data_IF_285535991596
#
_entry.id   IF_285535991596
#
_cell.length_a   1.000
_cell.length_b   1.000
_cell.length_c   1.000
_cell.angle_alpha   90.00
_cell.angle_beta   90.00
_cell.angle_gamma   90.00
#
_symmetry.space_group_name_H-M   'P 1'
#
loop_
_entity.id
_entity.type
_entity.pdbx_description
1 polymer ?
#
# COMPACT_ATOMS: atom_id res chain seq x y z
N UNK A 1 -24.85 -4.96 -9.32
CA UNK A 1 -24.08 -4.33 -8.15
C UNK A 1 -22.53 -3.37 -9.09
N UNK A 2 -22.64 -2.39 -8.64
CA UNK A 2 -21.91 -1.41 -9.17
C UNK A 2 -20.96 -1.88 -9.99
N UNK A 3 -19.63 -2.74 -8.62
CA UNK A 3 -18.79 -3.17 -8.83
C UNK A 3 -18.34 -4.29 -8.57
N UNK A 4 -18.64 -5.59 -10.12
CA UNK A 4 -18.28 -7.13 -9.89
C UNK A 4 -17.18 -7.35 -9.28
N UNK A 5 -17.57 -8.53 -9.05
CA UNK A 5 -16.54 -9.26 -8.48
C UNK A 5 -15.26 -9.57 -9.18
N UNK A 6 -15.03 -9.89 -10.62
CA UNK A 6 -14.32 -10.14 -11.83
C UNK A 6 -13.45 -8.78 -11.90
N UNK A 7 -14.31 -7.82 -12.08
CA UNK A 7 -13.28 -6.26 -12.32
C UNK A 7 -12.71 -5.73 -11.00
N UNK A 8 -13.37 -6.19 -9.97
CA UNK A 8 -12.63 -6.10 -8.03
C UNK A 8 -11.22 -6.70 -8.19
N UNK A 9 -11.15 -8.27 -8.59
CA UNK A 9 -9.96 -9.29 -9.31
C UNK A 9 -8.71 -8.84 -9.39
N UNK A 10 -9.47 -7.83 -11.19
CA UNK A 10 -8.71 -7.75 -12.07
C UNK A 10 -8.08 -6.17 -11.52
N UNK A 11 -8.30 -5.22 -10.61
CA UNK A 11 -7.61 -4.13 -10.01
C UNK A 11 -6.87 -4.88 -8.99
N UNK A 12 -7.10 -5.84 -8.54
CA UNK A 12 -6.32 -6.47 -7.69
C UNK A 12 -4.94 -7.18 -8.20
N UNK A 13 -4.99 -7.39 -9.25
CA UNK A 13 -4.24 -8.21 -10.13
C UNK A 13 -3.22 -6.78 -11.25
N UNK A 14 -3.95 -6.17 -10.81
CA UNK A 14 -3.20 -4.52 -11.55
C UNK A 14 -2.52 -4.14 -10.56
N UNK A 15 -3.09 -3.82 -9.64
CA UNK A 15 -2.12 -3.33 -8.50
C UNK A 15 -1.03 -4.35 -7.84
N UNK A 16 -1.29 -5.87 -8.08
CA UNK A 16 -0.13 -6.71 -7.48
C UNK A 16 1.09 -6.72 -8.53
N UNK A 17 0.85 -6.03 -10.03
CA UNK A 17 1.65 -5.73 -10.83
C UNK A 17 2.52 -4.84 -10.21
N UNK A 18 1.98 -3.45 -10.60
CA UNK A 18 2.19 -2.39 -9.69
C UNK A 18 3.40 -2.30 -8.63
N UNK A 19 2.79 -2.85 -7.64
CA UNK A 19 3.55 -3.32 -6.18
C UNK A 19 4.86 -4.25 -6.68
N UNK A 20 4.95 -5.45 -7.80
CA UNK A 20 6.22 -6.54 -8.80
C UNK A 20 7.11 -5.11 -9.11
N UNK A 21 6.56 -4.54 -10.11
CA UNK A 21 7.22 -3.11 -10.73
C UNK A 21 8.13 -2.17 -9.55
N UNK A 22 7.73 -1.99 -8.33
CA UNK A 22 7.92 -1.00 -7.56
C UNK A 22 9.55 -1.68 -7.11
N UNK A 23 8.66 -3.20 -6.29
CA UNK A 23 9.53 -3.67 -5.84
C UNK A 23 10.72 -4.45 -6.44
N UNK A 24 10.70 -4.86 -7.94
CA UNK A 24 11.97 -4.42 -8.71
C UNK A 24 12.54 -3.29 -8.49
N UNK A 25 12.33 -2.01 -9.22
CA UNK A 25 12.61 -0.96 -8.83
C UNK A 25 13.75 -0.51 -7.41
N UNK A 26 12.78 -1.46 -6.30
CA UNK A 26 14.04 -0.94 -5.02
C UNK A 26 15.16 -1.99 -5.11
N UNK A 27 14.48 -3.16 -5.41
CA UNK A 27 15.42 -4.26 -4.93
C UNK A 27 17.20 -3.63 -6.20
N UNK A 28 16.84 -3.42 -7.55
CA UNK A 28 17.62 -3.26 -8.33
C UNK A 28 18.84 -1.63 -7.89
N UNK A 29 18.31 -0.84 -7.29
CA UNK A 29 18.64 0.84 -6.86
C UNK A 29 19.17 0.11 -5.35
N UNK A 30 21.04 0.81 -6.03
CA UNK A 30 21.38 0.54 -4.46
C UNK A 30 21.37 1.92 -3.99
N UNK A 31 21.33 1.81 -3.03
CA UNK A 31 20.90 3.48 -1.98
C UNK A 31 22.46 3.69 -2.07
N UNK A 32 22.56 5.23 -1.65
CA UNK A 32 24.20 5.94 -1.35
C UNK A 32 24.79 5.20 -0.11
N UNK A 33 25.45 4.79 0.09
CA UNK A 33 26.49 4.73 1.12
C UNK A 33 26.46 2.61 1.12
N UNK A 34 25.48 1.96 0.39
CA UNK A 34 25.56 0.91 0.05
C UNK A 34 26.34 0.09 -1.00
N UNK A 35 26.91 0.95 -2.17
CA UNK A 35 27.78 0.77 -3.14
C UNK A 35 29.26 -0.22 -3.31
N UNK A 36 29.16 -0.58 -1.98
CA UNK A 36 30.54 -1.33 -1.48
C UNK A 36 29.56 -2.68 -1.77
N UNK A 37 30.79 -3.95 -2.10
CA UNK A 37 30.27 -5.09 -2.18
C UNK A 37 31.16 -6.16 -0.78
N UNK A 38 30.29 -7.14 -0.78
CA UNK A 38 30.90 -7.72 0.52
C UNK A 38 32.17 -8.89 -0.19
N UNK A 39 33.17 -8.97 0.02
CA UNK A 39 34.27 -9.75 -0.54
C UNK A 39 34.24 -11.16 0.36
N UNK A 40 33.67 -12.26 -0.49
CA UNK A 40 33.79 -13.60 -0.12
C UNK A 40 34.48 -14.60 -1.40
N UNK A 41 35.53 -14.51 -0.37
CA UNK A 41 36.90 -15.58 -1.50
C UNK A 41 36.79 -14.39 -2.71
N UNK A 42 37.00 -15.13 -3.47
CA UNK A 42 36.92 -14.34 -5.41
C UNK A 42 36.00 -14.29 -5.69
N UNK A 43 34.84 -14.09 -4.97
CA UNK A 43 33.56 -13.28 -5.40
C UNK A 43 33.31 -11.82 -4.74
N UNK A 44 32.62 -11.25 -5.27
CA UNK A 44 32.06 -9.80 -4.72
C UNK A 44 31.05 -9.55 -5.06
N UNK A 45 30.23 -9.75 -3.83
CA UNK A 45 29.01 -9.86 -3.71
C UNK A 45 28.11 -8.84 -3.32
N UNK A 46 27.47 -8.13 -3.82
CA UNK A 46 26.77 -6.74 -4.08
C UNK A 46 25.36 -6.99 -2.50
N UNK A 47 25.65 -5.53 -1.23
CA UNK A 47 24.75 -5.40 -0.43
C UNK A 47 23.44 -5.75 -0.36
N UNK A 48 23.02 -5.19 -1.93
CA UNK A 48 21.76 -4.98 -2.15
C UNK A 48 21.34 -6.58 -2.48
N UNK A 49 21.96 -7.96 -2.82
CA UNK A 49 21.72 -9.16 -3.14
C UNK A 49 21.93 -10.00 -1.67
N UNK A 50 22.74 -9.34 -0.53
CA UNK A 50 22.67 -9.73 0.24
C UNK A 50 21.51 -9.54 1.58
N UNK A 51 21.20 -8.30 1.47
CA UNK A 51 19.39 -7.70 1.92
C UNK A 51 18.41 -8.40 1.65
N UNK A 52 18.43 -8.65 -0.35
CA UNK A 52 17.29 -8.79 -0.32
C UNK A 52 17.09 -10.67 -0.34
N UNK A 53 18.25 -11.61 0.10
CA UNK A 53 18.41 -12.83 0.05
C UNK A 53 18.00 -12.97 2.18
N UNK A 54 18.63 -11.69 2.36
CA UNK A 54 18.36 -12.01 3.77
C UNK A 54 16.93 -11.74 3.99
N UNK A 55 15.99 -10.54 3.77
CA UNK A 55 14.83 -10.11 4.12
C UNK A 55 14.17 -11.22 3.23
N UNK A 56 14.46 -11.88 2.70
CA UNK A 56 13.31 -12.78 2.15
C UNK A 56 13.22 -14.46 3.03
N UNK A 57 14.47 -14.60 3.34
CA UNK A 57 14.83 -15.38 4.34
C UNK A 57 14.17 -15.18 5.18
N UNK A 58 14.06 -14.09 6.25
CA UNK A 58 13.73 -13.64 7.24
C UNK A 58 12.26 -13.32 7.08
N UNK A 59 11.91 -13.27 6.42
CA UNK A 59 10.07 -13.25 5.63
C UNK A 59 9.55 -14.80 5.49
N UNK A 60 10.32 -15.74 5.33
CA UNK A 60 9.79 -16.84 5.44
C UNK A 60 9.80 -17.93 6.50
N UNK A 61 10.56 -16.93 7.23
CA UNK A 61 10.83 -17.44 8.33
C UNK A 61 10.14 -17.42 9.61
N UNK A 62 9.92 -15.27 9.60
CA UNK A 62 8.30 -15.15 10.10
C UNK A 62 7.52 -15.77 9.67
N UNK A 63 6.88 -15.55 8.49
CA UNK A 63 5.53 -16.53 7.94
C UNK A 63 5.38 -17.64 8.84
N UNK A 64 6.38 -18.75 8.73
CA UNK A 64 6.79 -19.95 9.24
C UNK A 64 6.76 -20.23 11.18
N UNK A 65 7.16 -19.10 11.57
CA UNK A 65 7.03 -19.62 13.25
C UNK A 65 5.74 -18.22 13.70
N UNK A 66 5.94 -17.25 13.16
CA UNK A 66 5.01 -16.20 13.81
C UNK A 66 4.08 -14.89 12.57
N UNK A 67 3.31 -15.67 12.05
CA UNK A 67 3.14 -14.77 10.24
C UNK A 67 2.88 -13.17 11.01
N UNK A 68 1.97 -12.89 11.88
CA UNK A 68 1.73 -11.59 12.46
C UNK A 68 2.66 -10.34 12.54
N UNK A 69 3.74 -11.39 12.72
CA UNK A 69 5.13 -10.56 13.43
C UNK A 69 6.04 -10.31 11.78
N UNK A 70 5.85 -10.96 10.67
CA UNK A 70 6.65 -11.21 9.46
C UNK A 70 7.01 -10.02 8.87
N UNK A 71 6.34 -8.62 9.02
CA UNK A 71 6.36 -7.01 8.37
C UNK A 71 7.77 -6.76 9.10
N UNK A 72 7.25 -6.87 10.61
CA UNK A 72 8.10 -5.97 11.91
C UNK A 72 9.45 -6.68 11.53
N UNK A 73 9.32 -8.22 11.97
CA UNK A 73 10.48 -8.71 11.87
C UNK A 73 11.27 -9.09 10.71
N UNK A 74 10.98 -8.92 9.50
CA UNK A 74 12.17 -8.31 8.01
C UNK A 74 12.25 -6.86 8.14
N UNK A 75 11.31 -5.65 8.67
CA UNK A 75 12.19 -4.63 8.97
C UNK A 75 12.81 -4.67 10.14
N UNK A 76 12.88 -4.87 11.10
CA UNK A 76 13.83 -5.06 12.03
C UNK A 76 15.00 -5.98 11.15
N UNK A 77 15.10 -6.71 10.68
CA UNK A 77 16.14 -6.86 10.16
C UNK A 77 16.96 -5.95 9.16
N UNK A 78 16.28 -5.41 8.61
CA UNK A 78 16.59 -4.29 7.88
C UNK A 78 17.51 -3.01 8.76
N UNK A 79 17.08 -2.45 9.59
CA UNK A 79 17.23 -1.87 10.50
C UNK A 79 18.21 -2.12 11.41
N UNK A 80 18.53 -3.69 11.60
CA UNK A 80 19.53 -3.88 12.20
C UNK A 80 20.49 -3.71 11.29
N UNK A 81 20.90 -4.34 9.71
CA UNK A 81 21.39 -4.63 9.07
C UNK A 81 21.96 -3.09 8.60
N UNK A 82 20.72 -2.06 8.57
CA UNK A 82 21.22 -0.75 8.05
C UNK A 82 22.43 -0.42 9.47
N UNK A 83 21.80 -0.72 10.49
CA UNK A 83 22.96 0.09 11.71
C UNK A 83 24.54 -1.04 12.27
N UNK A 84 24.37 -2.14 11.44
CA UNK A 84 25.76 -2.97 11.58
C UNK A 84 26.63 -2.40 10.02
N UNK A 85 26.05 -1.92 9.28
CA UNK A 85 27.12 -1.42 7.85
C UNK A 85 27.10 -0.09 8.03
N UNK A 86 26.42 0.72 8.25
CA UNK A 86 26.18 2.71 8.40
C UNK A 86 26.41 3.21 9.49
N UNK A 87 26.19 2.18 10.54
CA UNK A 87 26.58 2.96 11.99
C UNK A 87 25.35 3.37 12.52
N UNK A 88 25.27 3.09 13.69
CA UNK A 88 23.60 4.21 14.45
C UNK A 88 23.66 5.83 14.11
N UNK A 89 22.35 5.79 13.46
CA UNK A 89 22.22 7.40 12.94
C UNK A 89 22.71 8.26 13.99
N UNK A 90 23.32 9.45 13.78
CA UNK A 90 22.91 10.92 13.98
C UNK A 90 21.52 10.99 14.23
N UNK A 91 21.16 10.96 15.99
CA UNK A 91 19.77 11.56 16.55
C UNK A 91 20.12 12.93 17.05
N UNK A 92 19.52 14.14 16.27
CA UNK A 92 19.59 15.74 17.12
C UNK A 92 18.40 15.99 16.97
N UNK A 93 18.02 16.13 17.75
CA UNK A 93 16.20 16.86 18.57
C UNK A 93 16.77 18.63 18.33
N UNK A 94 15.89 19.00 17.48
CA UNK A 94 15.67 20.49 16.68
C UNK A 94 14.50 20.46 16.57
N UNK A 95 13.92 21.52 17.04
CA UNK A 95 12.05 22.66 17.05
C UNK A 95 12.48 22.94 15.44
N UNK A 96 11.64 22.46 14.20
CA UNK A 96 11.51 22.82 13.05
C UNK A 96 10.31 22.43 12.85
N UNK A 97 9.26 23.55 12.54
CA UNK A 97 7.80 23.61 11.99
C UNK A 97 7.86 23.13 10.72
N UNK A 98 7.40 22.22 10.09
CA UNK A 98 7.00 22.19 9.03
C UNK A 98 6.35 23.04 8.38
N UNK A 99 7.18 23.52 6.89
CA UNK A 99 6.30 24.30 6.12
C UNK A 99 4.93 23.89 5.55
N UNK A 100 4.40 24.51 5.79
CA UNK A 100 2.85 24.44 5.34
C UNK A 100 2.66 25.14 4.56
N UNK A 101 2.35 23.84 3.09
CA UNK A 101 2.57 24.70 1.75
C UNK A 101 0.89 24.12 1.11
N UNK A 102 0.34 25.31 1.59
CA UNK A 102 -1.31 25.54 1.10
C UNK A 102 -1.46 25.11 -0.75
N UNK A 103 -1.63 24.37 -1.20
CA UNK A 103 -1.97 23.48 -2.66
C UNK A 103 -3.28 23.92 -3.20
N UNK A 104 -3.37 25.75 -3.26
CA UNK A 104 -4.30 25.61 -4.45
C UNK A 104 -4.24 25.31 -5.68
N UNK A 105 -4.55 24.48 -6.23
CA UNK A 105 -4.34 23.87 -7.89
C UNK A 105 -5.31 24.77 -8.66
N UNK A 106 -4.31 24.75 -10.25
CA UNK A 106 -5.38 25.67 -11.28
C UNK A 106 -6.53 24.44 -11.30
N UNK A 107 -7.33 25.01 -12.06
CA UNK A 107 -8.54 24.58 -12.89
C UNK A 107 -7.82 23.63 -13.58
N UNK A 108 -6.98 23.29 -14.34
CA UNK A 108 -6.40 22.03 -15.01
C UNK A 108 -5.56 21.27 -14.24
N UNK A 109 -4.91 21.43 -13.38
CA UNK A 109 -4.96 20.39 -12.35
C UNK A 109 -5.92 19.31 -11.63
N UNK A 110 -6.98 20.60 -11.08
CA UNK A 110 -8.10 20.16 -9.69
C UNK A 110 -8.84 18.92 -11.14
N UNK A 111 -8.80 19.12 -12.65
CA UNK A 111 -9.29 18.35 -13.56
C UNK A 111 -8.74 17.07 -13.90
N UNK A 112 -7.16 17.16 -13.92
CA UNK A 112 -6.37 16.19 -13.73
C UNK A 112 -6.52 15.49 -13.07
N UNK A 113 -6.12 15.79 -11.96
CA UNK A 113 -6.49 14.89 -10.18
C UNK A 113 -7.90 14.53 -10.05
N UNK A 114 -8.12 14.79 -10.43
CA UNK A 114 -10.14 14.50 -10.48
C UNK A 114 -9.92 13.08 -11.51
N UNK A 115 -9.82 13.37 -12.97
CA UNK A 115 -9.78 11.98 -14.03
C UNK A 115 -8.66 10.89 -13.58
N UNK A 116 -7.40 11.57 -13.54
CA UNK A 116 -6.41 10.39 -13.30
C UNK A 116 -6.24 10.19 -12.37
N UNK A 117 -6.54 10.33 -10.95
CA UNK A 117 -6.52 10.25 -9.64
C UNK A 117 -7.54 9.60 -8.70
N UNK A 118 -8.75 10.51 -8.82
CA UNK A 118 -9.75 10.71 -7.86
C UNK A 118 -10.68 9.70 -8.55
N UNK A 119 -11.55 9.58 -9.43
CA UNK A 119 -12.39 8.36 -10.11
C UNK A 119 -11.34 6.97 -10.51
N UNK A 120 -10.65 7.03 -10.47
CA UNK A 120 -9.61 5.57 -10.20
C UNK A 120 -9.55 4.95 -9.28
N UNK A 121 -9.78 6.24 -7.96
CA UNK A 121 -8.99 5.43 -6.54
C UNK A 121 -10.74 5.29 -5.82
N UNK A 122 -12.04 5.94 -6.43
CA UNK A 122 -13.23 5.53 -6.13
C UNK A 122 -13.65 3.90 -5.31
N UNK A 123 -13.53 2.89 -6.54
CA UNK A 123 -13.39 1.67 -6.27
C UNK A 123 -12.97 1.00 -5.44
N UNK A 124 -11.24 1.38 -5.57
CA UNK A 124 -10.35 0.98 -4.64
C UNK A 124 -10.56 1.53 -3.27
N UNK A 125 -10.90 2.85 -2.81
CA UNK A 125 -11.10 3.17 -1.71
C UNK A 125 -12.25 2.92 -0.62
N UNK A 126 -13.61 2.78 -1.96
CA UNK A 126 -14.69 2.11 -1.54
C UNK A 126 -14.49 0.63 -0.51
N UNK A 127 -14.05 0.29 -1.37
CA UNK A 127 -13.51 -1.44 -1.66
C UNK A 127 -12.93 -2.09 0.08
N UNK A 128 -11.87 -1.40 0.26
CA UNK A 128 -10.98 -1.54 0.91
C UNK A 128 -11.12 -0.12 2.43
N UNK A 129 -11.17 1.19 2.02
CA UNK A 129 -10.79 1.76 2.87
C UNK A 129 -12.31 2.29 3.85
N UNK A 130 -13.48 1.72 2.87
CA UNK A 130 -14.74 1.80 3.62
C UNK A 130 -15.50 0.62 4.06
N UNK A 131 -15.65 -0.25 3.47
CA UNK A 131 -16.63 -1.87 3.20
C UNK A 131 -15.71 -2.31 3.59
N UNK A 132 -14.77 -2.79 3.45
CA UNK A 132 -13.68 -3.87 4.05
C UNK A 132 -13.12 -3.30 5.54
N UNK A 133 -13.00 -1.84 5.55
CA UNK A 133 -12.99 -1.69 6.85
C UNK A 133 -13.89 -1.23 8.12
N UNK A 134 -15.24 -1.15 8.09
CA UNK A 134 -16.13 -1.48 8.33
C UNK A 134 -16.48 -3.05 8.57
N UNK A 135 -16.34 -3.32 7.86
CA UNK A 135 -16.85 -5.28 8.12
C UNK A 135 -15.16 -5.61 9.18
N UNK A 136 -14.09 -5.26 8.64
CA UNK A 136 -12.92 -5.40 9.77
C UNK A 136 -13.10 -4.79 11.21
N UNK A 137 -13.97 -3.48 11.48
CA UNK A 137 -14.15 -3.29 12.29
C UNK A 137 -14.91 -4.11 13.28
N UNK A 138 -16.25 -4.06 12.25
CA UNK A 138 -17.42 -4.96 13.55
C UNK A 138 -16.67 -6.45 13.60
N UNK A 139 -16.02 -7.51 12.85
CA UNK A 139 -15.51 -8.38 12.98
C UNK A 139 -14.54 -8.37 14.66
N UNK A 140 -13.85 -7.61 14.39
CA UNK A 140 -12.93 -7.62 15.53
C UNK A 140 -13.42 -6.96 16.50
N UNK A 141 -14.25 -5.92 16.96
CA UNK A 141 -14.64 -4.86 17.85
C UNK A 141 -16.27 -5.31 18.39
N UNK A 142 -17.14 -5.98 17.24
CA UNK A 142 -18.55 -6.61 17.62
C UNK A 142 -19.23 -5.15 18.61
N UNK A 143 -20.34 -4.62 18.90
CA UNK A 143 -20.57 -3.78 19.41
C UNK A 143 -20.05 -2.50 19.60
N UNK A 144 -19.10 -2.54 20.23
CA UNK A 144 -17.83 -1.50 20.48
C UNK A 144 -17.23 -0.62 18.81
N UNK A 145 -17.72 -1.38 17.51
CA UNK A 145 -17.78 -0.97 16.46
C UNK A 145 -18.89 -0.24 15.61
N UNK A 146 -19.79 -0.35 16.87
CA UNK A 146 -21.06 0.34 16.00
C UNK A 146 -21.32 1.37 15.58
N UNK A 147 -20.62 2.48 15.91
CA UNK A 147 -20.11 3.16 15.41
C UNK A 147 -19.14 3.85 14.14
N UNK A 148 -18.21 2.73 13.75
CA UNK A 148 -17.40 2.73 12.76
C UNK A 148 -18.52 2.32 11.44
N UNK A 149 -19.73 3.72 11.03
CA UNK A 149 -20.11 3.05 9.70
C UNK A 149 -19.36 3.53 8.24
N UNK A 150 -20.06 3.15 6.90
CA UNK A 150 -19.56 3.18 5.92
C UNK A 150 -19.45 4.86 5.68
N UNK A 151 -20.99 5.66 6.08
CA UNK A 151 -20.62 6.89 5.57
C UNK A 151 -19.92 7.69 6.61
N UNK A 152 -19.61 7.18 7.94
CA UNK A 152 -18.85 7.58 8.60
C UNK A 152 -17.22 8.00 8.11
N UNK A 153 -16.41 6.39 7.68
CA UNK A 153 -15.71 5.95 6.98
C UNK A 153 -15.51 6.49 6.20
N UNK A 154 -16.26 7.24 5.28
CA UNK A 154 -16.36 7.96 3.98
C UNK A 154 -15.99 9.68 5.09
N UNK A 155 -16.94 10.25 5.09
CA UNK A 155 -17.14 11.85 5.76
C UNK A 155 -15.70 12.10 6.14
N UNK A 156 -14.89 10.96 7.07
CA UNK A 156 -13.76 11.19 7.90
C UNK A 156 -12.69 11.20 6.98
N UNK A 157 -13.07 10.14 5.98
CA UNK A 157 -11.84 10.25 4.90
C UNK A 157 -11.72 11.66 4.04
N UNK A 158 -12.86 11.91 3.65
CA UNK A 158 -13.00 13.42 2.68
C UNK A 158 -12.04 14.20 3.41
N UNK A 159 -12.71 14.37 4.71
CA UNK A 159 -11.93 15.76 5.75
C UNK A 159 -10.63 15.41 6.11
N UNK A 160 -10.13 14.43 6.47
CA UNK A 160 -8.48 14.26 6.29
C UNK A 160 -8.29 14.77 5.22
N UNK A 161 -8.38 14.31 4.25
CA UNK A 161 -7.87 14.65 2.87
C UNK A 161 -7.99 16.29 2.72
N UNK A 162 -9.10 17.00 2.99
CA UNK A 162 -9.25 18.27 2.88
C UNK A 162 -8.14 18.70 3.78
N UNK A 163 -7.82 18.31 5.04
CA UNK A 163 -7.22 18.82 5.86
C UNK A 163 -5.75 18.61 5.13
N UNK A 164 -5.21 17.70 4.87
CA UNK A 164 -4.21 16.75 4.23
C UNK A 164 -3.91 18.39 2.52
N UNK A 165 -4.58 18.35 2.25
CA UNK A 165 -4.45 19.32 0.75
C UNK A 165 -4.13 20.69 1.42
N UNK A 166 -4.15 21.08 2.13
CA UNK A 166 -4.26 22.77 2.69
C UNK A 166 -3.15 22.77 3.47
N UNK A 167 -2.46 21.58 4.02
CA UNK A 167 -1.21 21.89 4.33
C UNK A 167 -0.18 21.59 3.77
N UNK A 168 -0.39 20.96 2.40
CA UNK A 168 0.85 20.52 1.53
C UNK A 168 0.84 18.69 1.77
N UNK A 169 0.04 17.86 1.99
CA UNK A 169 0.32 16.71 2.66
C UNK A 169 -0.44 16.03 1.10
N UNK A 170 -0.11 14.80 1.26
CA UNK A 170 -0.64 13.52 0.67
C UNK A 170 -1.88 12.62 0.39
N UNK A 171 -2.61 12.40 -0.10
CA UNK A 171 -3.98 11.79 0.27
C UNK A 171 -3.92 10.57 0.98
N UNK A 172 -4.84 10.78 2.23
CA UNK A 172 -4.84 9.42 3.35
C UNK A 172 -6.01 9.11 3.38
N UNK A 173 -6.48 7.46 3.51
CA UNK A 173 -6.92 6.71 3.85
C UNK A 173 -7.72 5.48 5.31
N UNK A 174 -8.75 5.88 5.43
CA UNK A 174 -8.28 4.30 6.09
C UNK A 174 -8.06 2.65 5.37
N UNK A 175 -8.08 2.18 6.14
CA UNK A 175 -7.50 0.62 5.67
C UNK A 175 -7.81 -0.30 6.82
N UNK A 176 -8.66 -1.53 6.07
CA UNK A 176 -8.97 -2.75 6.78
C UNK A 176 -7.25 -3.64 7.62
N UNK A 177 -6.56 -3.21 6.21
CA UNK A 177 -5.14 -4.11 6.26
C UNK A 177 -4.16 -3.02 8.10
N UNK A 178 -4.32 -2.17 7.66
CA UNK A 178 -3.82 -1.27 9.18
C UNK A 178 -4.57 -1.58 10.38
N UNK A 179 -5.82 -1.38 10.12
CA UNK A 179 -6.82 -2.20 11.56
C UNK A 179 -6.34 -3.16 11.97
N UNK A 180 -6.35 -4.46 10.97
CA UNK A 180 -5.89 -6.16 10.87
C UNK A 180 -4.69 -5.80 11.56
N UNK A 181 -3.81 -5.19 11.36
CA UNK A 181 -2.16 -5.07 11.70
C UNK A 181 -2.57 -4.87 13.06
N UNK A 182 -3.00 -3.53 13.59
CA UNK A 182 -2.99 -3.57 14.96
C UNK A 182 -3.42 -4.03 15.69
N UNK A 183 -4.74 -4.41 15.49
CA UNK A 183 -5.18 -5.56 16.53
C UNK A 183 -4.83 -6.61 16.56
N UNK A 184 -4.13 -7.73 15.52
CA UNK A 184 -2.87 -8.65 15.19
C UNK A 184 -2.05 -8.58 16.28
N UNK A 185 -1.34 -6.99 16.13
CA UNK A 185 -0.32 -6.79 17.06
C UNK A 185 -0.94 -5.90 19.04
N UNK A 186 -2.13 -6.78 18.92
CA UNK A 186 -2.65 -6.63 20.45
C UNK A 186 -3.07 -5.27 20.94
N UNK A 187 -3.31 -4.28 19.58
CA UNK A 187 -4.12 -2.96 20.22
C UNK A 187 -5.93 -3.53 20.41
N UNK A 188 -6.54 -3.39 20.95
CA UNK A 188 -7.71 -3.28 21.63
C UNK A 188 -8.78 -1.90 21.38
N UNK A 189 -7.91 -1.02 20.70
CA UNK A 189 -8.71 0.46 20.90
C UNK A 189 -8.34 1.33 20.19
N UNK A 190 -8.56 2.60 19.77
CA UNK A 190 -8.02 3.73 19.15
C UNK A 190 -6.39 4.06 19.37
N UNK A 191 -5.96 3.80 20.71
CA UNK A 191 -4.97 4.30 21.12
C UNK A 191 -3.30 4.09 20.52
N UNK A 192 -3.54 2.70 19.74
CA UNK A 192 -2.13 2.55 18.74
C UNK A 192 -2.02 3.37 17.72
N UNK A 193 -3.38 3.92 16.71
CA UNK A 193 -3.08 4.95 15.43
C UNK A 193 -2.67 5.75 16.63
N UNK A 194 -3.80 6.41 17.56
CA UNK A 194 -2.97 7.92 18.50
C UNK A 194 -1.65 7.89 18.49
N UNK A 195 -1.29 6.81 19.04
CA UNK A 195 0.29 7.04 19.34
C UNK A 195 1.35 7.15 18.11
N UNK A 196 0.58 6.04 17.53
CA UNK A 196 1.64 6.57 16.38
C UNK A 196 1.61 7.50 15.33
N UNK A 197 0.26 8.35 15.55
CA UNK A 197 0.31 9.61 14.85
C UNK A 197 0.92 10.59 15.60
N UNK A 198 0.81 10.71 17.19
CA UNK A 198 1.20 11.38 17.97
C UNK A 198 3.21 11.65 17.84
N UNK A 199 3.78 10.11 17.43
CA UNK A 199 4.94 10.05 17.43
C UNK A 199 5.50 10.52 16.11
N UNK A 200 4.79 10.27 15.14
CA UNK A 200 4.84 10.68 14.19
C UNK A 200 4.87 12.63 14.03
N UNK A 201 4.36 12.79 14.27
CA UNK A 201 4.00 14.96 14.30
C UNK A 201 4.87 14.82 15.47
N UNK A 202 5.58 14.64 16.86
CA UNK A 202 6.36 14.39 17.65
C UNK A 202 7.77 14.34 16.48
N UNK A 203 8.13 13.36 16.30
CA UNK A 203 9.11 13.44 14.52
C UNK A 203 9.11 14.28 13.84
N UNK A 204 8.26 14.87 13.12
CA UNK A 204 7.93 16.14 11.69
C UNK A 204 8.87 17.59 12.77
N UNK A 205 8.23 17.26 14.42
CA UNK A 205 8.26 19.02 14.90
C UNK A 205 9.77 18.69 15.45
N UNK A 206 10.09 18.01 16.09
CA UNK A 206 11.78 17.50 17.03
C UNK A 206 12.41 16.79 15.97
N UNK A 207 12.58 16.25 15.07
CA UNK A 207 13.10 15.32 13.85
C UNK A 207 13.91 16.00 13.22
N UNK A 208 13.79 17.41 12.62
CA UNK A 208 14.19 18.39 11.40
C UNK A 208 15.38 16.90 10.44
N UNK A 209 16.48 17.27 10.71
CA UNK A 209 17.60 16.76 9.80
C UNK A 209 17.73 15.25 10.19
N UNK A 210 17.30 14.95 11.62
CA UNK A 210 17.30 13.40 11.96
C UNK A 210 16.14 12.65 11.05
N UNK A 211 15.11 12.80 10.65
CA UNK A 211 14.03 12.03 10.29
C UNK A 211 14.48 11.94 8.67
N UNK A 212 15.37 12.83 8.28
CA UNK A 212 16.62 12.51 6.65
C UNK A 212 17.40 11.00 7.20
N UNK A 213 18.17 11.47 8.36
CA UNK A 213 19.15 10.30 8.74
C UNK A 213 18.31 8.77 9.08
N UNK A 214 17.48 8.28 9.52
CA UNK A 214 16.60 7.70 9.72
C UNK A 214 15.66 7.17 8.40
N UNK A 215 16.06 8.01 7.76
CA UNK A 215 15.24 7.34 6.29
C UNK A 215 16.89 6.88 5.47
N UNK A 216 17.70 7.41 5.48
CA UNK A 216 18.79 6.79 4.81
C UNK A 216 19.45 5.73 5.53
N UNK A 217 19.15 5.12 6.83
CA UNK A 217 19.11 3.79 7.23
C UNK A 217 18.00 2.96 6.21
N UNK A 218 16.86 3.06 6.16
CA UNK A 218 16.23 2.26 5.33
C UNK A 218 16.21 1.56 4.03
N UNK A 219 17.28 -0.10 4.55
CA UNK A 219 17.47 -0.98 3.04
C UNK A 219 16.19 -0.63 2.15
N UNK A 220 16.25 -0.55 0.80
CA UNK A 220 15.45 -0.22 -0.08
C UNK A 220 15.17 -1.73 -0.68
N UNK A 221 16.24 -2.91 -0.84
CA UNK A 221 16.04 -4.47 -0.65
C UNK A 221 14.89 -4.83 0.20
N UNK A 222 14.97 -4.59 1.24
CA UNK A 222 14.39 -5.03 2.11
C UNK A 222 12.48 -4.78 1.78
N UNK A 223 12.45 -3.34 1.78
CA UNK A 223 11.14 -2.66 1.26
C UNK A 223 10.32 -3.67 0.53
N UNK A 224 11.59 -3.54 -0.94
CA UNK A 224 11.26 -4.20 -2.14
C UNK A 224 10.43 -5.96 -1.59
N UNK A 225 11.52 -6.75 -1.20
CA UNK A 225 11.15 -8.37 -0.83
C UNK A 225 9.39 -7.86 0.20
N UNK A 226 9.25 -6.88 1.08
CA UNK A 226 8.00 -6.49 1.54
C UNK A 226 6.83 -6.60 0.10
N UNK A 227 7.30 -5.64 -0.14
CA UNK A 227 6.19 -4.53 -1.66
C UNK A 227 5.69 -6.12 -2.46
N UNK A 228 6.95 -6.93 -2.77
CA UNK A 228 6.72 -8.15 -3.61
C UNK A 228 5.72 -9.43 -2.87
N UNK A 229 5.57 -9.10 -1.75
CA UNK A 229 5.19 -10.38 -0.89
C UNK A 229 3.49 -9.87 -1.09
N UNK A 230 3.74 -8.47 -0.66
CA UNK A 230 2.24 -7.65 -0.45
C UNK A 230 1.86 -8.23 -2.24
N UNK A 231 2.24 -7.94 -3.02
CA UNK A 231 2.16 -7.86 -4.86
C UNK A 231 1.49 -9.80 -4.92
N UNK A 232 2.00 -10.26 -4.44
CA UNK A 232 2.16 -12.09 -4.29
C UNK A 232 0.40 -12.29 -3.53
N UNK A 233 0.27 -11.36 -2.05
CA UNK A 233 -0.94 -11.73 -1.77
C UNK A 233 -2.16 -11.01 -2.45
N UNK A 234 -2.27 -10.17 -3.18
CA UNK A 234 -3.22 -9.13 -4.11
C UNK A 234 -3.60 -10.57 -5.32
N UNK A 235 -2.21 -10.76 -5.82
CA UNK A 235 -2.25 -11.77 -6.94
C UNK A 235 -3.20 -13.08 -6.76
N UNK A 236 -2.92 -13.47 -5.14
CA UNK A 236 -3.75 -14.12 -5.15
C UNK A 236 -5.36 -14.66 -4.85
N UNK A 237 -5.96 -13.29 -4.90
CA UNK A 237 -7.05 -13.02 -4.76
C UNK A 237 -7.98 -13.66 -6.01
N UNK A 238 -7.20 -13.45 -6.84
CA UNK A 238 -7.65 -13.67 -8.11
C UNK A 238 -8.05 -15.65 -7.90
N UNK A 239 -7.95 -16.33 -7.39
CA UNK A 239 -7.93 -17.73 -6.77
C UNK A 239 -9.32 -17.69 -7.00
N UNK A 240 -10.25 -16.93 -6.52
CA UNK A 240 -12.07 -17.09 -6.16
C UNK A 240 -12.54 -16.91 -7.34
N UNK A 241 -12.53 -16.47 -8.27
CA UNK A 241 -12.66 -16.46 -9.69
C UNK A 241 -12.98 -17.74 -10.67
N UNK A 242 -14.49 -17.67 -11.26
CA UNK A 242 -15.19 -18.91 -11.47
C UNK A 242 -15.31 -18.66 -13.03
N UNK A 243 -15.26 -19.42 -14.07
CA UNK A 243 -15.58 -19.34 -15.15
C UNK A 243 -14.85 -18.43 -16.46
N UNK A 244 -14.91 -18.63 -17.40
CA UNK A 244 -14.29 -17.86 -18.40
C UNK A 244 -14.74 -16.56 -18.71
N UNK A 245 -15.55 -16.34 -18.47
CA UNK A 245 -16.40 -14.72 -18.52
C UNK A 245 -15.15 -13.93 -17.47
N UNK A 246 -15.70 -14.64 -16.07
CA UNK A 246 -14.55 -13.89 -15.26
C UNK A 246 -13.72 -13.37 -15.04
N UNK A 247 -12.62 -15.01 -15.52
CA UNK A 247 -11.48 -14.49 -16.08
C UNK A 247 -10.83 -13.84 -17.48
N UNK A 248 -11.42 -13.46 -18.39
CA UNK A 248 -11.50 -12.36 -19.46
C UNK A 248 -11.74 -11.35 -19.30
N UNK A 249 -12.41 -10.91 -18.03
CA UNK A 249 -12.83 -9.39 -17.31
C UNK A 249 -11.58 -9.28 -16.45
N UNK A 250 -10.95 -9.84 -15.60
CA UNK A 250 -9.93 -9.67 -14.20
C UNK A 250 -9.10 -9.42 -15.26
N UNK A 251 -8.60 -10.51 -16.55
CA UNK A 251 -7.17 -10.83 -17.45
C UNK A 251 -6.94 -9.28 -18.32
N UNK A 252 -8.68 -8.60 -18.82
CA UNK A 252 -8.64 -7.39 -19.87
C UNK A 252 -8.58 -5.65 -18.52
N UNK A 253 -8.82 -6.01 -17.26
CA UNK A 253 -8.31 -5.26 -16.41
C UNK A 253 -7.11 -4.84 -16.24
N UNK A 254 -6.43 -6.24 -15.92
CA UNK A 254 -4.80 -6.00 -15.86
C UNK A 254 -3.78 -5.74 -17.57
N UNK A 255 -4.61 -6.33 -18.33
CA UNK A 255 -3.59 -6.05 -19.42
C UNK A 255 -3.81 -4.69 -19.85
N UNK A 256 -4.83 -3.64 -19.77
CA UNK A 256 -5.47 -2.34 -19.55
C UNK A 256 -4.30 -1.77 -18.53
N UNK A 257 -4.37 -2.57 -17.49
CA UNK A 257 -3.41 -1.33 -16.52
C UNK A 257 -2.35 -1.57 -16.72
N UNK A 258 -1.45 -2.68 -17.13
CA UNK A 258 -0.12 -3.08 -17.60
C UNK A 258 0.25 -2.26 -18.55
N UNK A 259 -0.35 -2.00 -19.67
CA UNK A 259 -0.34 -0.80 -20.83
C UNK A 259 -0.76 0.37 -20.56
N UNK A 260 -1.26 0.58 -20.20
CA UNK A 260 -1.40 2.23 -19.73
C UNK A 260 -0.39 2.75 -18.71
N UNK A 261 0.01 2.02 -17.33
CA UNK A 261 0.27 2.20 -16.14
C UNK A 261 -0.49 2.60 -15.72
N UNK A 262 -2.01 3.17 -16.04
CA UNK A 262 -2.73 3.80 -15.32
C UNK A 262 -4.13 2.46 -15.02
N UNK A 263 -4.16 2.23 -13.92
CA UNK A 263 -5.16 1.81 -12.88
C UNK A 263 -7.30 2.07 -13.61
N UNK A 264 -7.35 3.52 -13.64
CA UNK A 264 -8.30 4.31 -14.18
C UNK A 264 -8.94 3.42 -15.23
N UNK A 265 -8.26 3.59 -16.16
CA UNK A 265 -8.64 2.85 -17.66
C UNK A 265 -8.85 1.15 -17.47
N UNK A 266 -8.06 0.90 -17.00
CA UNK A 266 -8.42 -0.72 -16.53
C UNK A 266 -9.65 -0.74 -15.88
N UNK A 267 -9.95 -0.18 -14.65
CA UNK A 267 -11.41 0.08 -14.33
C UNK A 267 -11.96 -0.03 -15.12
N UNK A 268 -12.52 1.26 -15.72
CA UNK A 268 -13.41 1.78 -16.69
C UNK A 268 -14.02 0.69 -17.87
N UNK A 269 -13.10 0.56 -18.77
CA UNK A 269 -12.89 -0.16 -19.75
C UNK A 269 -13.99 -1.43 -19.61
N UNK A 270 -12.94 -2.29 -18.65
CA UNK A 270 -13.69 -3.27 -17.85
C UNK A 270 -14.60 -3.36 -17.34
N UNK A 271 -15.34 -2.21 -16.40
CA UNK A 271 -16.74 -2.35 -15.86
C UNK A 271 -17.44 -2.05 -17.15
N UNK A 272 -17.24 -1.33 -18.51
CA UNK A 272 -18.17 -1.22 -19.28
C UNK A 272 -17.97 -2.83 -19.53
N UNK A 273 -17.03 -3.05 -20.20
CA UNK A 273 -17.39 -4.41 -20.84
C UNK A 273 -17.72 -5.56 -20.30
N UNK A 274 -17.97 -5.61 -18.61
CA UNK A 274 -18.34 -6.50 -18.23
C UNK A 274 -20.21 -6.47 -18.08
N UNK A 275 -20.31 -4.73 -17.76
CA UNK A 275 -21.80 -4.42 -17.98
C UNK A 275 -22.70 -4.50 -19.43
N UNK A 276 -22.08 -4.58 -20.67
CA UNK A 276 -22.17 -4.86 -22.02
C UNK A 276 -22.49 -6.35 -22.45
N UNK A 277 -21.21 -7.08 -21.95
CA UNK A 277 -21.36 -8.47 -21.72
C UNK A 277 -22.50 -9.00 -21.47
N UNK A 278 -22.80 -8.38 -20.38
CA UNK A 278 -24.12 -9.18 -19.49
C UNK A 278 -25.24 -8.61 -20.25
N UNK A 279 -25.52 -7.39 -20.12
CA UNK A 279 -26.70 -6.54 -20.97
C UNK A 279 -27.22 -7.63 -22.61
N UNK A 280 -25.65 -8.33 -23.39
CA UNK A 280 -26.04 -8.72 -24.44
C UNK A 280 -26.45 -9.98 -24.14
N UNK A 281 -25.92 -10.64 -23.08
CA UNK A 281 -26.38 -12.04 -22.87
C UNK A 281 -27.55 -12.57 -22.24
N UNK A 282 -27.89 -11.42 -21.67
CA UNK A 282 -29.28 -11.46 -21.46
C UNK A 282 -30.73 -11.26 -21.89
N UNK A 283 -29.87 -10.39 -23.54
CA UNK A 283 -31.35 -10.81 -24.70
C UNK A 283 -31.19 -12.08 -25.40
N UNK A 284 -30.18 -12.53 -25.40
CA UNK A 284 -29.86 -13.53 -26.46
C UNK A 284 -30.33 -15.14 -25.69
N UNK A 285 -30.52 -15.05 -24.05
CA UNK A 285 -31.20 -15.89 -23.42
C UNK A 285 -32.71 -15.74 -23.28
N UNK A 286 -33.22 -14.51 -23.87
CA UNK A 286 -34.64 -14.36 -24.12
C UNK A 286 -35.46 -14.50 -25.16
N UNK A 287 -34.47 -15.00 -26.61
CA UNK A 287 -34.64 -15.22 -27.70
C UNK A 287 -34.29 -16.87 -28.46
#
# INVERSE_FOLDING_TARGET
KVFPKPVVRGIQMGLAYLLFKSAWGLVSKTPTGWESALPIAQLSIPWSMVLTLGAFIALTFFLMWKKDYASLGVFGFGIGMATLHLGPPDLTLHMALPRLLPLVPSWDQLWQGLILLALPQIPLSMGNSVYATADAARQYFDEKAAHVTERRLMLTMGFNDLVAALIGGVPVCHGCGGLTAHYRLGARSGGAPLMLGSIFLALAVFGGQTVMNVFRMIPFPVLGVLLAYVGFQHMLLARDLRGRQAWLTALLVLTLAIWTSNLAIGFVSAALFYHLWNGLAARYSHA
#
